data_IF_766559738265
#
_entry.id   IF_766559738265
#
_cell.length_a   1.000
_cell.length_b   1.000
_cell.length_c   1.000
_cell.angle_alpha   90.00
_cell.angle_beta   90.00
_cell.angle_gamma   90.00
#
_symmetry.space_group_name_H-M   'P 1'
#
loop_
_entity.id
_entity.type
_entity.pdbx_description
1 polymer ?
#
# COMPACT_ATOMS: atom_id res chain seq x y z
N UNK A 1 24.31 -7.29 21.37
CA UNK A 1 24.66 -6.63 21.36
C UNK A 1 23.54 -5.30 21.89
N UNK A 2 24.04 -4.01 22.00
CA UNK A 2 23.29 -2.89 22.68
C UNK A 2 22.40 -2.18 22.11
N UNK A 3 21.67 -1.73 22.66
CA UNK A 3 20.68 -1.05 21.49
C UNK A 3 21.02 0.31 21.03
N UNK A 4 21.19 1.01 19.50
CA UNK A 4 20.88 2.09 19.50
C UNK A 4 20.77 3.43 20.58
N UNK A 5 21.67 4.24 21.30
CA UNK A 5 21.03 5.62 22.14
C UNK A 5 19.70 5.81 20.96
N UNK A 6 18.85 6.46 21.76
CA UNK A 6 17.33 6.83 21.06
C UNK A 6 18.33 8.22 20.14
N UNK A 7 18.18 8.34 18.83
CA UNK A 7 17.91 9.94 18.11
C UNK A 7 17.35 11.05 18.44
N UNK A 8 17.91 11.74 19.05
CA UNK A 8 17.36 13.13 19.25
C UNK A 8 16.64 13.91 17.90
N UNK A 9 16.02 13.52 17.27
CA UNK A 9 15.10 14.14 15.80
C UNK A 9 14.62 15.15 16.39
N UNK A 10 15.89 16.22 15.38
CA UNK A 10 14.92 17.52 15.54
C UNK A 10 14.33 17.57 14.90
N UNK A 11 12.96 17.57 14.83
CA UNK A 11 11.80 17.51 13.92
C UNK A 11 11.88 19.28 13.56
N UNK A 12 12.49 19.40 12.65
CA UNK A 12 12.59 21.16 11.59
C UNK A 12 10.59 21.07 11.45
N UNK A 13 9.90 21.19 12.35
CA UNK A 13 8.36 21.31 11.51
C UNK A 13 8.31 22.40 10.20
N UNK A 14 8.05 22.05 9.53
CA UNK A 14 7.88 23.53 8.39
C UNK A 14 6.66 24.61 9.08
N UNK A 15 7.24 25.60 8.73
CA UNK A 15 6.42 26.77 9.09
C UNK A 15 4.68 26.74 8.68
N UNK A 16 3.73 26.41 9.77
CA UNK A 16 2.23 26.21 9.33
C UNK A 16 2.05 26.87 7.88
N UNK A 17 1.86 26.16 7.22
CA UNK A 17 1.15 26.16 5.97
C UNK A 17 0.81 27.79 5.76
N UNK A 18 0.96 28.54 5.08
CA UNK A 18 0.35 30.02 5.07
C UNK A 18 -1.07 29.86 4.35
N UNK A 19 -1.20 28.83 3.34
CA UNK A 19 -2.33 28.09 2.90
C UNK A 19 -3.34 28.71 3.16
N UNK A 20 -4.62 29.48 2.82
CA UNK A 20 -6.00 29.53 3.04
C UNK A 20 -6.41 27.99 3.84
N UNK A 21 -7.05 28.06 4.87
CA UNK A 21 -8.02 27.04 5.59
C UNK A 21 -9.38 27.04 4.70
N UNK A 22 -9.67 27.83 4.29
CA UNK A 22 -10.97 27.75 3.28
C UNK A 22 -10.46 27.76 1.71
N UNK A 23 -10.62 26.31 1.42
CA UNK A 23 -10.57 26.40 0.07
C UNK A 23 -12.15 25.86 -0.67
N UNK A 24 -12.03 26.48 -1.41
CA UNK A 24 -13.42 26.20 -2.52
C UNK A 24 -13.03 25.75 -3.38
N UNK A 25 -13.68 24.63 -3.64
CA UNK A 25 -13.46 23.96 -4.63
C UNK A 25 -14.29 24.08 -5.49
N UNK A 26 -14.25 23.74 -7.06
CA UNK A 26 -15.22 23.77 -7.97
C UNK A 26 -16.05 22.29 -8.08
N UNK A 27 -17.11 21.50 -8.91
CA UNK A 27 -17.20 20.55 -8.93
C UNK A 27 -16.11 20.08 -9.99
N UNK A 28 -15.38 20.35 -10.99
CA UNK A 28 -14.61 20.04 -11.57
C UNK A 28 -13.28 19.61 -10.71
N UNK A 29 -12.38 19.97 -10.19
CA UNK A 29 -11.52 19.94 -8.77
C UNK A 29 -11.52 18.77 -8.54
N UNK A 30 -12.30 17.92 -8.81
CA UNK A 30 -12.64 16.48 -8.30
C UNK A 30 -12.71 15.70 -10.07
N UNK A 31 -13.05 15.96 -10.49
CA UNK A 31 -12.99 15.20 -11.92
C UNK A 31 -11.53 14.92 -12.47
N UNK A 32 -11.54 13.63 -12.95
CA UNK A 32 -10.05 13.32 -13.26
C UNK A 32 -9.76 14.02 -14.48
N UNK A 33 -8.32 14.83 -14.75
CA UNK A 33 -7.24 14.71 -15.71
C UNK A 33 -7.62 14.45 -16.93
N UNK A 34 -7.72 12.83 -16.83
CA UNK A 34 -7.29 11.91 -17.73
C UNK A 34 -8.48 10.60 -17.06
N UNK A 35 -9.31 10.90 -18.06
CA UNK A 35 -10.61 10.04 -18.52
C UNK A 35 -10.08 8.50 -19.28
N UNK A 36 -9.03 8.65 -19.29
CA UNK A 36 -8.35 6.55 -19.92
C UNK A 36 -8.56 5.64 -19.17
N UNK A 37 -8.59 4.92 -19.37
CA UNK A 37 -8.36 3.18 -18.75
C UNK A 37 -7.56 2.66 -17.94
N UNK A 38 -7.73 3.40 -16.53
CA UNK A 38 -6.20 2.54 -15.86
C UNK A 38 -5.29 1.51 -16.44
N UNK A 39 -6.31 0.44 -17.08
CA UNK A 39 -5.86 -0.86 -17.35
C UNK A 39 -4.72 -0.14 -18.83
N UNK A 40 -5.05 0.72 -19.26
CA UNK A 40 -3.40 1.37 -20.53
C UNK A 40 -2.35 1.40 -19.54
N UNK A 41 -2.78 2.24 -17.56
CA UNK A 41 -1.49 2.64 -17.12
C UNK A 41 -0.97 1.08 -16.71
N UNK A 42 -1.68 0.61 -16.31
CA UNK A 42 -0.81 -0.59 -15.80
C UNK A 42 -0.25 -1.68 -16.46
N UNK A 43 -0.85 -1.78 -17.79
CA UNK A 43 -0.27 -2.44 -19.04
C UNK A 43 1.43 -2.53 -18.88
N UNK A 44 2.13 -1.57 -18.36
CA UNK A 44 3.38 -0.95 -18.59
C UNK A 44 4.31 -1.28 -17.25
N UNK A 45 4.98 -2.59 -16.99
CA UNK A 45 5.60 -2.69 -15.83
C UNK A 45 6.22 -1.86 -14.97
N UNK A 46 6.05 -1.75 -13.91
CA UNK A 46 6.65 -0.57 -12.83
C UNK A 46 7.73 -1.41 -11.61
N UNK A 47 8.78 -1.61 -11.99
CA UNK A 47 9.47 -2.00 -10.30
C UNK A 47 10.48 -0.86 -10.02
N UNK A 48 9.07 0.19 -9.57
CA UNK A 48 9.93 1.12 -8.82
C UNK A 48 9.40 1.18 -7.23
N UNK A 49 9.91 2.16 -6.82
CA UNK A 49 8.83 2.56 -4.77
C UNK A 49 8.74 3.68 -5.26
N UNK A 50 7.67 3.80 -5.15
CA UNK A 50 6.45 5.15 -5.10
C UNK A 50 6.56 5.91 -4.13
N UNK A 51 7.32 5.88 -3.14
CA UNK A 51 7.77 6.33 -2.18
C UNK A 51 9.42 6.48 -1.41
N UNK A 52 9.86 6.99 -0.48
CA UNK A 52 11.13 7.12 -0.11
C UNK A 52 11.47 6.16 1.07
N UNK A 53 12.75 6.46 0.99
CA UNK A 53 13.58 5.18 1.59
C UNK A 53 12.97 4.98 3.35
N UNK A 54 12.75 6.76 3.54
CA UNK A 54 12.14 6.92 5.08
C UNK A 54 10.84 6.57 5.40
N UNK A 55 9.77 6.96 4.26
CA UNK A 55 8.32 6.48 4.72
C UNK A 55 8.27 4.54 4.16
N UNK A 56 9.61 3.90 3.62
CA UNK A 56 9.59 2.47 3.72
C UNK A 56 9.51 1.75 4.96
N UNK A 57 10.54 2.79 5.29
CA UNK A 57 11.29 1.95 7.14
C UNK A 57 10.55 2.48 7.68
N UNK A 58 9.37 3.60 8.25
CA UNK A 58 8.45 4.14 8.64
C UNK A 58 7.33 2.80 8.72
N UNK A 59 6.84 2.26 7.36
CA UNK A 59 5.92 1.63 6.86
C UNK A 59 6.40 0.38 7.78
N UNK A 60 7.59 -0.38 7.66
CA UNK A 60 7.81 -1.50 8.23
C UNK A 60 7.63 -1.70 9.56
N UNK A 61 8.25 -0.63 10.58
CA UNK A 61 8.66 -0.47 11.99
C UNK A 61 6.71 -0.90 12.04
N UNK A 62 6.72 0.05 11.40
CA UNK A 62 4.80 -0.23 12.14
C UNK A 62 4.18 -1.51 12.06
N UNK A 63 4.16 -1.65 10.73
CA UNK A 63 3.92 -2.78 10.62
C UNK A 63 4.18 -4.26 11.23
N UNK A 64 5.33 -3.86 11.33
CA UNK A 64 6.41 -4.94 12.34
C UNK A 64 5.54 -5.41 13.84
N UNK A 65 5.14 -4.08 14.42
CA UNK A 65 4.66 -4.06 15.65
C UNK A 65 3.10 -3.97 15.60
N UNK A 66 2.44 -3.99 14.83
CA UNK A 66 0.56 -3.87 14.78
C UNK A 66 0.29 -5.93 13.89
N UNK A 67 1.03 -6.06 13.14
CA UNK A 67 0.97 -7.51 12.22
C UNK A 67 1.49 -8.39 12.89
N UNK A 68 0.70 -9.49 13.39
CA UNK A 68 1.05 -10.63 13.99
C UNK A 68 0.98 -11.90 13.07
N UNK A 69 1.91 -12.74 13.31
CA UNK A 69 1.93 -14.01 12.12
C UNK A 69 0.73 -14.49 12.10
N UNK A 70 -0.51 -14.82 12.60
CA UNK A 70 -1.77 -15.42 13.07
C UNK A 70 -2.34 -14.45 12.26
N UNK A 71 -2.58 -13.18 11.68
CA UNK A 71 -3.14 -12.25 11.07
C UNK A 71 -3.50 -12.85 9.30
N UNK A 72 -4.73 -12.46 9.00
CA UNK A 72 -4.91 -12.65 7.79
C UNK A 72 -4.89 -11.07 6.86
N UNK A 73 -3.78 -11.32 5.99
CA UNK A 73 -3.55 -9.63 5.14
C UNK A 73 -4.21 -9.41 3.45
N UNK A 74 -5.24 -8.65 3.53
CA UNK A 74 -5.13 -8.23 2.26
C UNK A 74 -4.87 -7.11 2.15
N UNK A 75 -3.81 -6.79 0.90
CA UNK A 75 -3.50 -5.86 0.51
C UNK A 75 -4.33 -5.48 -0.61
N UNK A 76 -4.69 -4.06 -1.12
CA UNK A 76 -5.23 -3.68 -1.94
C UNK A 76 -4.62 -2.69 -2.72
N UNK A 77 -4.70 -2.67 -3.98
CA UNK A 77 -4.18 -1.66 -4.59
C UNK A 77 -2.42 -1.48 -4.56
N UNK A 78 -1.99 -3.51 -4.48
CA UNK A 78 -0.95 -3.88 -4.26
C UNK A 78 0.30 -3.89 -5.52
N UNK A 79 1.39 -3.91 -5.18
CA UNK A 79 2.54 -3.41 -6.57
C UNK A 79 3.47 -4.75 -6.07
N UNK A 80 4.23 -4.70 -6.67
CA UNK A 80 5.16 -5.65 -6.65
C UNK A 80 5.64 -6.14 -5.28
N UNK A 81 5.67 -5.05 -3.99
CA UNK A 81 6.31 -4.92 -3.12
C UNK A 81 5.27 -4.40 -2.00
N UNK A 82 4.53 -5.49 -1.07
CA UNK A 82 3.74 -5.00 0.00
C UNK A 82 4.59 -4.24 1.71
N UNK A 83 5.76 -4.05 1.22
CA UNK A 83 6.64 -3.25 2.63
C UNK A 83 6.61 -4.23 3.66
N UNK A 84 6.08 -5.45 3.49
CA UNK A 84 5.62 -5.76 5.09
C UNK A 84 7.67 -6.46 5.41
N UNK A 85 8.00 -6.36 6.74
CA UNK A 85 9.27 -7.10 7.39
C UNK A 85 9.30 -8.01 6.97
N UNK A 86 10.60 -8.22 6.49
CA UNK A 86 11.23 -9.78 5.95
C UNK A 86 11.21 -10.58 6.97
N UNK A 87 10.96 -10.36 8.70
CA UNK A 87 11.00 -11.50 9.60
C UNK A 87 9.26 -12.01 9.45
N UNK A 88 8.31 -11.16 9.05
CA UNK A 88 6.92 -11.75 9.16
C UNK A 88 6.81 -13.17 8.09
N UNK A 89 6.98 -14.30 8.51
CA UNK A 89 6.58 -15.41 8.05
C UNK A 89 4.95 -15.98 8.16
N UNK A 90 4.64 -16.58 7.17
CA UNK A 90 3.45 -17.59 6.94
C UNK A 90 1.73 -16.75 7.42
N UNK A 91 1.79 -15.50 7.31
CA UNK A 91 0.07 -14.91 7.62
C UNK A 91 -0.01 -15.33 5.65
N UNK A 92 -1.15 -15.54 5.85
CA UNK A 92 -1.93 -15.96 4.51
C UNK A 92 -1.99 -13.95 4.48
N UNK A 93 -1.19 -14.13 3.26
CA UNK A 93 -0.97 -12.19 1.97
C UNK A 93 -2.00 -12.91 1.23
N UNK A 94 -3.42 -12.03 0.83
CA UNK A 94 -3.89 -11.77 -0.30
C UNK A 94 -3.51 -10.68 -1.03
N UNK A 95 -3.05 -10.30 -2.12
CA UNK A 95 -2.86 -9.15 -2.90
C UNK A 95 -4.16 -8.87 -4.03
N UNK A 96 -4.26 -7.79 -4.31
CA UNK A 96 -5.25 -7.24 -5.43
C UNK A 96 -4.57 -6.01 -6.02
N UNK A 97 -4.01 -6.15 -7.19
CA UNK A 97 -3.68 -5.64 -8.33
C UNK A 97 -4.06 -5.75 -9.50
N UNK A 98 -3.58 -4.26 -10.33
CA UNK A 98 -3.80 -4.48 -12.08
C UNK A 98 -3.11 -5.11 -12.58
N UNK A 99 -1.19 -5.69 -12.06
CA UNK A 99 -0.77 -6.00 -12.95
C UNK A 99 -0.15 -7.84 -12.19
N UNK A 100 -0.50 -8.70 -12.99
CA UNK A 100 -0.12 -9.92 -12.65
C UNK A 100 1.81 -10.01 -12.35
N UNK A 101 2.00 -9.60 -13.25
CA UNK A 101 3.58 -9.67 -13.00
C UNK A 101 4.56 -9.17 -11.86
N UNK A 102 3.79 -7.56 -11.63
CA UNK A 102 4.04 -6.93 -10.60
C UNK A 102 3.70 -8.27 -9.16
N UNK A 103 2.44 -8.41 -8.93
CA UNK A 103 2.31 -9.17 -7.79
C UNK A 103 2.76 -10.19 -7.79
N UNK A 104 3.26 -11.37 -8.79
CA UNK A 104 3.84 -12.62 -8.85
C UNK A 104 5.83 -12.31 -8.36
N UNK A 105 5.68 -11.15 -7.92
CA UNK A 105 6.95 -10.87 -7.67
C UNK A 105 7.24 -10.31 -6.12
N UNK A 106 5.99 -10.47 -5.49
CA UNK A 106 5.80 -10.24 -3.99
C UNK A 106 6.56 -11.46 -3.36
N UNK A 107 7.57 -11.18 -2.50
CA UNK A 107 8.22 -12.02 -1.71
C UNK A 107 7.64 -12.63 -0.54
N UNK A 108 5.89 -12.24 -0.23
CA UNK A 108 5.04 -12.45 0.94
C UNK A 108 3.96 -12.97 0.65
N UNK A 109 3.78 -13.19 -0.62
CA UNK A 109 2.28 -13.81 -1.88
C UNK A 109 2.16 -15.11 -1.13
N UNK A 110 1.03 -15.28 -0.71
CA UNK A 110 0.41 -16.81 -0.47
C UNK A 110 -0.82 -16.72 -2.19
N UNK A 111 -1.60 -15.48 -2.31
CA UNK A 111 -2.32 -15.34 -3.73
C UNK A 111 -2.51 -13.91 -3.69
N UNK A 112 -2.78 -14.13 -5.00
CA UNK A 112 -3.02 -12.22 -6.10
C UNK A 112 -4.18 -13.00 -6.95
N UNK A 113 -4.99 -12.18 -6.75
CA UNK A 113 -6.22 -11.30 -8.29
C UNK A 113 -5.61 -10.43 -8.48
N UNK A 114 -5.75 -10.18 -10.29
CA UNK A 114 -5.53 -9.40 -10.89
C UNK A 114 -7.01 -8.29 -11.24
N UNK A 115 -6.94 -7.25 -10.69
CA UNK A 115 -8.93 -6.60 -10.67
C UNK A 115 -8.43 -5.48 -10.74
N UNK A 116 -9.28 -4.62 -11.50
CA UNK A 116 -9.28 -3.34 -11.26
C UNK A 116 -10.62 -2.32 -10.52
N UNK A 117 -10.48 -2.35 -9.45
CA UNK A 117 -11.63 -1.96 -8.62
C UNK A 117 -12.33 -0.56 -8.84
N UNK A 118 -12.14 0.09 -9.46
CA UNK A 118 -12.75 0.80 -10.44
C UNK A 118 -13.47 0.80 -10.69
N UNK A 119 -13.88 -0.94 -11.63
CA UNK A 119 -14.75 -1.53 -12.62
C UNK A 119 -15.49 -2.22 -11.62
N UNK A 120 -14.87 -2.98 -10.83
CA UNK A 120 -15.80 -4.41 -9.82
C UNK A 120 -14.91 -3.90 -8.41
N UNK A 121 -15.70 -3.26 -7.50
CA UNK A 121 -15.26 -2.74 -6.40
C UNK A 121 -15.64 -4.10 -5.44
N UNK A 122 -16.58 -5.61 -5.72
CA UNK A 122 -16.83 -6.09 -4.78
C UNK A 122 -15.49 -7.07 -4.65
N UNK A 123 -15.27 -8.18 -3.58
CA UNK A 123 -14.60 -9.14 -3.01
C UNK A 123 -14.76 -10.72 -2.86
N UNK A 124 -15.66 -10.80 -4.27
CA UNK A 124 -16.08 -12.64 -4.33
C UNK A 124 -15.21 -13.43 -3.83
N UNK A 125 -14.20 -13.13 -4.17
CA UNK A 125 -13.27 -13.97 -4.73
C UNK A 125 -12.17 -14.63 -3.45
N UNK A 126 -12.21 -13.69 -2.50
CA UNK A 126 -11.61 -13.66 -1.21
C UNK A 126 -12.88 -14.21 0.08
N UNK A 127 -12.43 -15.64 0.09
CA UNK A 127 -12.85 -16.47 0.94
C UNK A 127 -12.67 -15.73 2.24
N UNK A 128 -13.87 -14.83 2.77
CA UNK A 128 -14.15 -14.82 4.42
C UNK A 128 -14.53 -16.40 4.89
N UNK A 129 -13.86 -16.62 5.87
CA UNK A 129 -14.02 -17.83 7.21
C UNK A 129 -14.97 -17.29 7.58
N UNK A 130 -16.21 -17.73 7.53
CA UNK A 130 -18.01 -17.89 8.20
C UNK A 130 -16.64 -18.76 9.42
N UNK A 131 -16.56 -17.38 10.78
CA UNK A 131 -16.19 -18.32 12.03
C UNK A 131 -17.76 -18.02 12.81
N UNK A 132 -17.84 -19.42 12.71
CA UNK A 132 -19.22 -19.79 13.65
C UNK A 132 -18.95 -19.93 15.02
#
# INVERSE_FOLDING_TARGET
MPSPPPQNIKINLLPRPLYSTNITYNPSSFSRIDETSDAAWYSQLRFVQHIDDGAISALKSYYSEIIKSYHRVLDLCSCWVSRLPPSLKSSTMIEIGMNARELEKNPHLAKFFVKDLNLNPEFKEIETEKHG
#
